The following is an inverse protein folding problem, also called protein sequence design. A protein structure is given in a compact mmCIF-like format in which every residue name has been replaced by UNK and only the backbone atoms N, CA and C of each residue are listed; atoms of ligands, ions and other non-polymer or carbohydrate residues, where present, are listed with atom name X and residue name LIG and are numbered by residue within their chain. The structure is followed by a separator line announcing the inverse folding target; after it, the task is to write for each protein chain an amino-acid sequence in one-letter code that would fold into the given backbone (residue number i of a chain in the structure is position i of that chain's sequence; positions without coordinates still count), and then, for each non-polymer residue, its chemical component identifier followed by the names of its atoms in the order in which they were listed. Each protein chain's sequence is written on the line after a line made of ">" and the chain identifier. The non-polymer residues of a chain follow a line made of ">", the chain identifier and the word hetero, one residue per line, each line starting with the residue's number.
data_IF_189484329489
#
_entry.id   IF_189484329489
#
_cell.length_a   1.000
_cell.length_b   1.000
_cell.length_c   1.000
_cell.angle_alpha   90.00
_cell.angle_beta   90.00
_cell.angle_gamma   90.00
#
_symmetry.space_group_name_H-M   'P 1'
#
loop_
_entity.id
_entity.type
_entity.pdbx_description
1 polymer ?
#
# COMPACT_ATOMS: atom_id res chain seq x y z
N UNK A 1 24.15 -40.55 -25.41
CA UNK A 1 24.71 -39.36 -25.14
C UNK A 1 24.80 -38.41 -25.79
N UNK A 2 25.23 -37.72 -27.51
CA UNK A 2 25.17 -36.16 -27.83
C UNK A 2 23.95 -36.13 -28.33
N UNK A 3 22.68 -36.74 -28.34
CA UNK A 3 21.78 -36.03 -28.10
C UNK A 3 20.54 -35.87 -26.63
N UNK A 4 21.23 -36.56 -26.00
CA UNK A 4 20.45 -36.32 -24.77
C UNK A 4 21.18 -34.63 -24.29
N UNK A 5 22.23 -34.92 -24.52
CA UNK A 5 23.13 -33.15 -23.93
C UNK A 5 22.59 -32.34 -24.68
N UNK A 6 22.16 -32.49 -25.75
CA UNK A 6 21.10 -31.11 -26.80
C UNK A 6 20.28 -30.70 -26.25
N UNK A 7 19.35 -32.18 -26.05
CA UNK A 7 17.97 -32.30 -25.51
C UNK A 7 18.00 -31.01 -23.89
N UNK A 8 19.06 -31.45 -23.25
CA UNK A 8 19.32 -30.80 -21.78
C UNK A 8 19.78 -29.50 -22.09
N UNK A 9 20.49 -29.24 -22.71
CA UNK A 9 20.63 -27.65 -22.89
C UNK A 9 19.55 -26.73 -23.66
N UNK A 10 18.53 -27.55 -24.57
CA UNK A 10 17.76 -26.32 -25.07
C UNK A 10 16.47 -26.26 -23.51
N UNK A 11 16.49 -27.57 -22.95
CA UNK A 11 15.90 -27.07 -21.57
C UNK A 11 16.97 -26.14 -20.53
N UNK A 12 17.99 -26.25 -20.60
CA UNK A 12 18.55 -25.44 -19.69
C UNK A 12 18.28 -24.04 -20.13
N UNK A 13 18.00 -23.47 -21.32
CA UNK A 13 18.32 -22.22 -22.27
C UNK A 13 16.30 -21.99 -22.25
N UNK A 14 15.95 -22.74 -22.61
CA UNK A 14 14.11 -21.96 -21.88
C UNK A 14 13.71 -22.24 -20.27
N UNK A 15 14.63 -23.08 -19.51
CA UNK A 15 14.64 -22.23 -17.98
C UNK A 15 15.32 -20.88 -17.71
N UNK A 16 16.45 -20.83 -18.00
CA UNK A 16 17.47 -19.59 -18.02
C UNK A 16 16.41 -18.05 -18.61
N UNK A 17 15.42 -18.49 -19.78
CA UNK A 17 14.60 -17.58 -20.59
C UNK A 17 13.54 -17.31 -19.44
N UNK A 18 12.85 -18.31 -18.75
CA UNK A 18 12.01 -17.99 -18.12
C UNK A 18 12.09 -17.35 -17.21
N UNK A 19 13.58 -17.92 -16.33
CA UNK A 19 13.80 -17.07 -15.33
C UNK A 19 14.08 -15.65 -15.25
N UNK A 20 14.92 -14.71 -16.61
CA UNK A 20 14.99 -13.83 -16.46
C UNK A 20 13.99 -13.08 -16.62
N UNK A 21 12.55 -13.55 -17.23
CA UNK A 21 11.26 -12.62 -17.36
C UNK A 21 11.11 -13.13 -15.90
N UNK A 22 10.86 -13.88 -15.21
CA UNK A 22 10.42 -14.10 -13.58
C UNK A 22 11.25 -12.56 -12.90
N UNK A 23 12.42 -12.78 -12.62
CA UNK A 23 13.31 -11.59 -12.43
C UNK A 23 12.93 -10.18 -12.80
N UNK A 24 12.72 -9.90 -13.87
CA UNK A 24 12.17 -8.68 -14.19
C UNK A 24 10.65 -8.88 -14.09
N UNK A 25 9.56 -9.75 -14.13
CA UNK A 25 8.38 -9.73 -13.41
C UNK A 25 8.21 -9.26 -11.65
N UNK A 26 9.32 -9.54 -10.92
CA UNK A 26 9.39 -9.65 -9.72
C UNK A 26 9.56 -8.26 -9.22
N UNK A 27 10.82 -7.50 -9.97
CA UNK A 27 11.11 -5.97 -10.06
C UNK A 27 10.29 -5.33 -10.65
N UNK A 28 9.72 -5.63 -11.44
CA UNK A 28 8.17 -4.44 -11.60
C UNK A 28 6.99 -4.69 -10.65
N UNK A 29 6.83 -6.08 -9.98
CA UNK A 29 5.99 -6.22 -9.01
C UNK A 29 6.00 -5.51 -7.63
N UNK A 30 7.50 -5.31 -7.45
CA UNK A 30 7.92 -4.61 -6.15
C UNK A 30 8.37 -3.39 -6.31
N UNK A 31 8.56 -2.58 -7.55
CA UNK A 31 8.49 -1.04 -7.65
C UNK A 31 6.64 -0.74 -7.53
N UNK A 32 5.88 -1.61 -8.15
CA UNK A 32 4.54 -1.30 -8.33
C UNK A 32 4.25 -1.54 -6.20
N UNK A 33 4.43 -2.41 -5.83
CA UNK A 33 4.39 -2.52 -4.43
C UNK A 33 4.50 -1.01 -3.47
N UNK A 34 5.76 -1.10 -3.51
CA UNK A 34 6.85 0.23 -2.81
C UNK A 34 5.62 1.30 -3.08
N UNK A 35 5.55 1.77 -4.71
CA UNK A 35 4.69 2.75 -5.14
C UNK A 35 3.18 3.28 -4.16
N UNK A 36 2.80 2.08 -4.34
CA UNK A 36 1.08 1.56 -3.60
C UNK A 36 1.78 1.79 -2.16
N UNK A 37 2.38 1.48 -1.32
CA UNK A 37 2.61 1.76 0.01
C UNK A 37 2.89 3.03 0.28
N UNK A 38 3.58 4.15 -0.49
CA UNK A 38 4.12 5.53 -0.42
C UNK A 38 2.51 6.09 -0.51
N UNK A 39 1.58 5.66 -1.07
CA UNK A 39 0.31 6.26 -1.28
C UNK A 39 -0.35 5.72 -0.73
N UNK A 40 -0.62 4.77 0.23
CA UNK A 40 -1.75 4.35 1.30
C UNK A 40 -1.21 4.76 2.80
N UNK A 41 0.20 5.01 2.95
CA UNK A 41 0.90 6.17 3.95
C UNK A 41 0.43 7.47 3.86
N UNK A 42 0.26 8.01 2.84
CA UNK A 42 -0.20 9.48 2.51
C UNK A 42 -1.46 9.65 3.17
N UNK A 43 -2.51 8.17 2.32
CA UNK A 43 -4.11 8.58 2.95
C UNK A 43 -4.11 8.02 4.24
N UNK A 44 -3.55 7.30 4.63
CA UNK A 44 -3.60 7.23 6.44
C UNK A 44 -3.68 8.29 6.92
N UNK A 45 -2.43 9.08 6.36
CA UNK A 45 -1.81 10.53 7.34
C UNK A 45 -3.26 11.25 7.26
N UNK A 46 -3.49 11.36 5.86
CA UNK A 46 -4.90 12.33 5.38
C UNK A 46 -5.99 11.84 6.25
N UNK A 47 -6.61 10.79 6.13
CA UNK A 47 -7.84 10.45 6.92
C UNK A 47 -7.14 10.94 8.17
N UNK A 48 -6.32 10.76 9.08
CA UNK A 48 -5.86 10.76 10.31
C UNK A 48 -6.09 12.31 11.09
N UNK A 49 -5.80 13.28 9.97
CA UNK A 49 -5.75 14.30 9.89
C UNK A 49 -6.91 14.98 9.74
N UNK A 50 -7.84 14.51 9.17
CA UNK A 50 -9.06 14.54 9.05
C UNK A 50 -10.19 14.60 10.02
N UNK A 51 -10.12 13.35 10.89
CA UNK A 51 -10.50 12.62 12.14
C UNK A 51 -10.21 13.41 13.02
N UNK A 52 -8.66 14.51 13.44
CA UNK A 52 -8.34 15.01 13.91
C UNK A 52 -9.32 16.18 14.37
N UNK A 53 -9.37 16.89 12.84
CA UNK A 53 -10.16 18.04 12.63
C UNK A 53 -11.49 18.25 12.78
N UNK A 54 -12.57 16.81 13.00
CA UNK A 54 -13.51 16.80 12.86
C UNK A 54 -14.04 16.64 14.63
N UNK A 55 -13.18 15.89 15.48
CA UNK A 55 -13.14 16.15 17.15
C UNK A 55 -12.73 17.42 17.43
N UNK A 56 -11.73 18.25 16.88
CA UNK A 56 -12.06 19.17 17.52
C UNK A 56 -13.34 20.36 17.11
N UNK A 57 -13.63 20.20 15.70
CA UNK A 57 -14.54 21.11 15.37
C UNK A 57 -16.07 20.44 16.66
N UNK A 58 -16.26 19.18 17.01
CA UNK A 58 -17.18 18.70 17.77
C UNK A 58 -16.87 19.19 19.11
N UNK A 59 -15.79 19.32 19.31
CA UNK A 59 -15.27 19.93 20.81
C UNK A 59 -15.38 21.67 20.95
N UNK A 60 -15.76 22.14 19.38
CA UNK A 60 -15.55 23.19 19.37
C UNK A 60 -17.31 23.99 19.39
N UNK A 61 -18.12 22.77 19.36
CA UNK A 61 -19.72 22.97 18.67
C UNK A 61 -20.15 23.59 20.26
N UNK A 62 -21.11 24.81 20.23
CA UNK A 62 -21.73 25.12 21.26
C UNK A 62 -22.59 24.20 21.92
N UNK A 63 -22.56 24.39 22.89
CA UNK A 63 -23.25 23.48 24.11
C UNK A 63 -24.67 24.07 23.57
N UNK A 64 -25.79 22.90 23.70
CA UNK A 64 -27.40 23.17 23.89
C UNK A 64 -27.02 24.58 25.22
N UNK A 65 -27.80 25.56 24.50
CA UNK A 65 -28.25 27.57 24.72
C UNK A 65 -29.07 26.75 26.27
N UNK A 66 -29.77 26.03 26.72
CA UNK A 66 -30.31 25.72 28.04
C UNK A 66 -29.75 25.17 29.21
N UNK A 67 -28.91 25.75 29.41
CA UNK A 67 -28.69 25.45 31.20
C UNK A 67 -29.33 26.63 32.09
N UNK A 68 -30.16 25.95 32.50
CA UNK A 68 -31.21 26.65 33.72
C UNK A 68 -30.01 27.58 34.51
N UNK A 69 -30.36 29.13 34.78
CA UNK A 69 -29.56 29.76 35.63
C UNK A 69 -29.42 28.95 37.00
N UNK A 70 -28.18 28.82 38.24
CA UNK A 70 -28.21 28.48 39.24
C UNK A 70 -29.43 29.74 40.05
N UNK A 71 -30.25 28.89 41.09
CA UNK A 71 -31.09 29.70 41.95
C UNK A 71 -30.03 30.08 43.02
N UNK A 72 -29.51 31.02 43.49
CA UNK A 72 -29.32 31.44 45.00
C UNK A 72 -30.53 31.99 45.51
#
# INVERSE_FOLDING_TARGET
>A
MTNEIKMLSERIDTLEMRLAYQDDTIETLNQTITAQWKQIDALTRQIAQLSERLQEAEANAPGPANERPPHY
#
